data_IF_916211035302
#
_entry.id   IF_916211035302
#
_cell.length_a   1.000
_cell.length_b   1.000
_cell.length_c   1.000
_cell.angle_alpha   90.00
_cell.angle_beta   90.00
_cell.angle_gamma   90.00
#
_symmetry.space_group_name_H-M   'P 1'
#
loop_
_entity.id
_entity.type
_entity.pdbx_description
1 polymer ?
#
# COMPACT_ATOMS: atom_id res chain seq x y z
N UNK A 1 -6.35 -41.90 23.32
CA UNK A 1 -5.00 -41.79 22.54
C UNK A 1 -5.14 -39.84 22.75
N UNK A 2 -3.90 -39.73 23.93
CA UNK A 2 -3.73 -38.84 24.07
C UNK A 2 -2.81 -38.01 23.30
N UNK A 3 -2.82 -36.84 22.25
CA UNK A 3 -1.92 -36.29 21.42
C UNK A 3 -1.01 -35.79 22.30
N UNK A 4 0.29 -35.82 22.41
CA UNK A 4 1.06 -34.85 23.32
C UNK A 4 1.48 -33.69 22.03
N UNK A 5 0.76 -32.93 22.77
CA UNK A 5 1.31 -31.22 22.23
C UNK A 5 2.46 -31.02 22.46
N UNK A 6 3.22 -31.39 21.50
CA UNK A 6 4.95 -31.16 21.43
C UNK A 6 4.83 -29.33 21.83
N UNK A 7 5.10 -29.09 22.75
CA UNK A 7 4.96 -27.79 22.82
C UNK A 7 6.71 -27.58 22.71
N UNK A 8 6.57 -26.55 21.68
CA UNK A 8 8.11 -26.19 20.98
C UNK A 8 9.14 -25.25 22.14
N UNK A 9 9.62 -25.68 21.70
CA UNK A 9 11.21 -25.12 22.96
C UNK A 9 11.03 -23.72 22.90
N UNK A 10 10.54 -22.76 24.17
CA UNK A 10 10.53 -21.82 24.51
C UNK A 10 11.59 -20.82 23.86
N UNK A 11 11.24 -19.84 22.47
CA UNK A 11 12.58 -19.28 21.85
C UNK A 11 13.20 -18.43 23.13
N UNK A 12 14.63 -18.43 22.81
CA UNK A 12 15.30 -18.21 23.75
C UNK A 12 14.69 -16.23 23.64
N UNK A 13 14.78 -15.26 25.08
CA UNK A 13 14.89 -14.37 25.47
C UNK A 13 15.13 -13.40 24.15
N UNK A 14 16.76 -13.00 23.65
CA UNK A 14 17.10 -12.80 22.34
C UNK A 14 16.56 -13.23 20.70
N UNK A 15 16.07 -14.07 20.53
CA UNK A 15 15.44 -14.33 19.41
C UNK A 15 13.94 -14.18 19.30
N UNK A 16 12.94 -13.44 20.69
CA UNK A 16 12.09 -13.24 20.91
C UNK A 16 12.17 -11.71 20.17
N UNK A 17 12.94 -11.07 21.14
CA UNK A 17 13.74 -9.30 20.73
C UNK A 17 14.18 -9.37 19.06
N UNK A 18 15.14 -10.19 18.88
CA UNK A 18 15.27 -10.30 17.37
C UNK A 18 14.08 -10.26 16.33
N UNK A 19 12.80 -11.05 16.98
CA UNK A 19 11.70 -11.30 15.85
C UNK A 19 10.89 -10.52 16.24
N UNK A 20 10.70 -9.81 16.74
CA UNK A 20 9.82 -8.60 17.75
C UNK A 20 10.42 -6.97 16.64
N UNK A 21 12.11 -6.92 16.83
CA UNK A 21 12.35 -5.72 15.66
C UNK A 21 12.53 -6.30 13.90
N UNK A 22 12.52 -7.30 13.45
CA UNK A 22 11.96 -7.66 12.64
C UNK A 22 11.06 -7.64 11.99
N UNK A 23 9.94 -7.75 12.81
CA UNK A 23 8.25 -7.55 12.42
C UNK A 23 8.17 -5.86 13.03
N UNK A 24 8.96 -5.63 13.48
CA UNK A 24 8.59 -3.96 13.87
C UNK A 24 9.38 -3.10 12.61
N UNK A 25 10.52 -3.53 11.87
CA UNK A 25 11.24 -3.22 10.40
C UNK A 25 10.08 -3.28 9.53
N UNK A 26 9.31 -4.82 9.46
CA UNK A 26 8.86 -4.94 8.32
C UNK A 26 7.20 -3.81 8.26
N UNK A 27 6.53 -4.07 9.30
CA UNK A 27 5.43 -3.06 9.89
C UNK A 27 6.31 -1.77 8.98
N UNK A 28 6.60 -0.62 9.56
CA UNK A 28 7.15 0.40 9.36
C UNK A 28 7.78 0.77 7.48
N UNK A 29 8.33 -0.41 7.13
CA UNK A 29 8.28 -0.21 5.80
C UNK A 29 6.93 -0.51 4.97
N UNK A 30 6.00 -1.45 5.58
CA UNK A 30 4.80 -1.75 5.09
C UNK A 30 4.19 -0.50 4.48
N UNK A 31 4.16 0.31 5.89
CA UNK A 31 2.88 1.29 6.78
C UNK A 31 3.98 2.99 5.47
N UNK A 32 4.94 2.68 5.44
CA UNK A 32 5.66 4.08 5.04
C UNK A 32 5.50 3.37 3.23
N UNK A 33 5.85 2.48 2.79
CA UNK A 33 5.58 2.09 1.85
C UNK A 33 4.44 2.44 1.07
N UNK A 34 2.99 1.69 1.93
CA UNK A 34 1.58 2.13 1.85
C UNK A 34 1.56 3.58 1.46
N UNK A 35 2.15 4.40 2.47
CA UNK A 35 1.62 5.76 3.03
C UNK A 35 2.16 6.64 1.56
N UNK A 36 3.26 6.14 0.97
CA UNK A 36 4.03 6.86 -0.05
C UNK A 36 3.08 6.69 -1.12
N UNK A 37 2.95 5.59 -1.70
CA UNK A 37 1.78 4.85 -2.88
C UNK A 37 0.49 6.12 -2.79
N UNK A 38 -0.21 5.96 -1.27
CA UNK A 38 -1.46 6.51 -1.34
C UNK A 38 -1.71 8.14 -0.97
N UNK A 39 -0.27 8.36 -1.16
CA UNK A 39 0.51 10.14 -1.49
C UNK A 39 0.47 10.27 -3.19
N UNK A 40 0.74 9.48 -4.05
CA UNK A 40 1.54 9.18 -5.19
C UNK A 40 0.12 9.18 -6.16
N UNK A 41 -0.38 8.41 -5.78
CA UNK A 41 -2.06 7.89 -6.46
C UNK A 41 -3.20 8.39 -5.47
N UNK A 42 -3.60 9.14 -5.48
CA UNK A 42 -5.15 9.90 -5.00
C UNK A 42 -6.23 9.71 -5.63
N UNK A 43 -7.34 9.55 -5.23
CA UNK A 43 -8.69 9.28 -5.64
C UNK A 43 -9.40 10.29 -5.94
N UNK A 44 -9.94 10.97 -7.37
CA UNK A 44 -10.62 11.84 -7.87
C UNK A 44 -11.63 11.43 -8.06
N UNK A 45 -13.16 12.19 -8.26
CA UNK A 45 -14.08 12.48 -8.61
C UNK A 45 -14.50 13.20 -10.21
N UNK A 46 -15.04 12.34 -10.68
CA UNK A 46 -14.73 13.64 -12.38
C UNK A 46 -15.62 13.83 -12.39
N UNK A 47 -16.56 15.45 -11.92
CA UNK A 47 -17.94 15.98 -12.20
C UNK A 47 -18.30 16.19 -13.04
N UNK A 48 -17.60 16.61 -14.52
CA UNK A 48 -17.95 16.23 -15.74
C UNK A 48 -17.78 15.60 -16.84
N UNK A 49 -18.58 15.25 -18.08
CA UNK A 49 -18.48 14.73 -19.05
C UNK A 49 -17.64 14.81 -19.81
N UNK A 50 -16.58 15.66 -19.60
CA UNK A 50 -16.14 16.91 -20.85
C UNK A 50 -14.65 15.24 -21.64
N UNK A 51 -14.59 14.37 -20.61
CA UNK A 51 -13.96 13.29 -20.94
C UNK A 51 -14.62 12.25 -21.89
N UNK A 52 -15.84 12.01 -21.30
CA UNK A 52 -16.45 11.16 -22.31
C UNK A 52 -15.94 10.97 -23.88
N UNK A 53 -16.18 9.34 -24.16
CA UNK A 53 -16.52 8.35 -23.39
C UNK A 53 -15.57 7.86 -22.89
N UNK A 54 -14.56 8.38 -22.91
CA UNK A 54 -13.06 7.41 -22.33
C UNK A 54 -13.52 7.41 -20.78
N UNK A 55 -13.89 8.17 -20.13
CA UNK A 55 -14.37 8.50 -18.92
C UNK A 55 -15.60 9.27 -18.63
N UNK A 56 -16.78 8.97 -18.03
CA UNK A 56 -18.12 9.73 -17.21
C UNK A 56 -18.06 10.28 -16.16
N UNK A 57 -18.67 11.57 -16.19
CA UNK A 57 -19.13 12.38 -15.00
C UNK A 57 -19.85 11.33 -13.84
N UNK A 58 -19.26 11.33 -12.48
CA UNK A 58 -19.48 10.22 -11.59
C UNK A 58 -18.25 9.71 -11.34
N UNK A 59 -17.54 9.35 -12.25
CA UNK A 59 -16.45 7.97 -12.14
C UNK A 59 -15.18 8.27 -11.25
N UNK A 60 -14.63 7.63 -10.69
CA UNK A 60 -13.65 7.79 -9.55
C UNK A 60 -12.52 7.03 -10.14
N UNK A 61 -11.32 8.07 -10.36
CA UNK A 61 -10.23 7.38 -10.98
C UNK A 61 -9.10 7.55 -9.82
N UNK A 62 -8.39 7.64 -10.08
CA UNK A 62 -6.84 7.27 -9.33
C UNK A 62 -6.11 8.28 -10.51
N UNK A 63 -5.83 9.29 -9.47
CA UNK A 63 -4.90 10.23 -10.41
C UNK A 63 -3.09 10.02 -9.50
N UNK A 64 -2.26 9.63 -10.77
CA UNK A 64 -0.55 10.06 -10.37
C UNK A 64 -0.09 11.27 -9.79
N UNK A 65 0.26 11.55 -9.30
CA UNK A 65 1.07 13.03 -8.62
C UNK A 65 2.61 12.85 -9.36
N UNK A 66 2.42 13.52 -11.22
CA UNK A 66 3.87 13.91 -11.64
C UNK A 66 3.93 15.04 -11.89
N UNK A 67 5.30 15.51 -12.23
CA UNK A 67 5.88 16.86 -12.38
C UNK A 67 5.54 17.36 -13.93
N UNK A 68 5.52 18.52 -14.05
CA UNK A 68 5.22 18.77 -15.61
C UNK A 68 5.92 18.30 -16.48
N UNK A 69 7.51 18.25 -16.49
CA UNK A 69 7.75 17.68 -17.65
C UNK A 69 7.93 16.27 -17.94
N UNK A 70 7.25 15.54 -16.73
CA UNK A 70 7.01 13.88 -17.25
C UNK A 70 6.05 13.64 -17.83
N UNK A 71 5.09 14.86 -18.35
CA UNK A 71 3.18 14.63 -18.91
C UNK A 71 4.01 14.49 -20.53
N UNK A 72 2.98 13.18 -21.10
CA UNK A 72 3.67 13.12 -22.34
C UNK A 72 2.05 13.73 -23.22
N UNK A 73 2.10 13.20 -24.52
CA UNK A 73 0.85 13.75 -25.31
C UNK A 73 0.13 12.35 -24.96
N UNK A 74 -1.10 12.41 -25.00
CA UNK A 74 -2.01 11.75 -24.52
C UNK A 74 -2.56 10.68 -23.30
N UNK A 75 -1.56 11.45 -22.26
CA UNK A 75 -1.55 10.69 -20.36
C UNK A 75 -3.11 11.98 -20.24
N UNK A 76 -4.06 11.52 -19.57
CA UNK A 76 -5.33 11.39 -19.03
C UNK A 76 -4.93 11.36 -17.25
#
# INVERSE_FOLDING_TARGET
>A
MSASSGTAPPGSRKGNVLSGLVVALGFVLLVGGFAWGAWQYRPYTVPTPSMAPTIDAGDRVLGQRISGDEVRRGDV
#
